data_IF_490627375485
#
_entry.id   IF_490627375485
#
_cell.length_a   1.000
_cell.length_b   1.000
_cell.length_c   1.000
_cell.angle_alpha   90.00
_cell.angle_beta   90.00
_cell.angle_gamma   90.00
#
_symmetry.space_group_name_H-M   'P 1'
#
loop_
_entity.id
_entity.type
_entity.pdbx_description
1 polymer ?
#
# COMPACT_ATOMS: atom_id res chain seq x y z
N UNK A 1 -3.39 -6.22 -22.75
CA UNK A 1 -4.13 -7.41 -22.10
C UNK A 1 -3.22 -6.87 -20.84
N UNK A 2 -4.09 -6.01 -19.96
CA UNK A 2 -4.13 -5.82 -18.24
C UNK A 2 -4.85 -6.91 -17.94
N UNK A 3 -3.87 -7.79 -17.48
CA UNK A 3 -4.83 -9.18 -17.03
C UNK A 3 -5.74 -8.96 -16.02
N UNK A 4 -4.67 -8.09 -14.51
CA UNK A 4 -5.15 -7.85 -13.39
C UNK A 4 -5.44 -5.90 -13.35
N UNK A 5 -6.85 -5.50 -13.09
CA UNK A 5 -6.15 -3.60 -12.99
C UNK A 5 -5.86 -3.20 -11.41
N UNK A 6 -5.86 -2.19 -11.02
CA UNK A 6 -5.24 -1.51 -10.12
C UNK A 6 -5.86 -1.95 -8.65
N UNK A 7 -7.34 -2.19 -8.83
CA UNK A 7 -8.06 -2.58 -8.05
C UNK A 7 -7.81 -4.11 -7.39
N UNK A 8 -7.51 -5.00 -8.32
CA UNK A 8 -7.04 -6.01 -7.94
C UNK A 8 -6.15 -6.33 -6.72
N UNK A 9 -6.88 -7.46 -5.65
CA UNK A 9 -6.21 -7.74 -4.42
C UNK A 9 -4.51 -7.86 -4.43
N UNK A 10 -3.89 -8.76 -5.58
CA UNK A 10 -2.76 -9.21 -5.70
C UNK A 10 -1.93 -7.94 -6.34
N UNK A 11 -2.91 -7.08 -7.38
CA UNK A 11 -1.87 -5.63 -7.52
C UNK A 11 -1.42 -5.14 -6.34
N UNK A 12 -2.97 -4.41 -5.76
CA UNK A 12 -2.45 -3.92 -3.99
C UNK A 12 -1.71 -4.64 -3.20
N UNK A 13 -1.50 -6.25 -3.05
CA UNK A 13 -0.54 -6.59 -2.62
C UNK A 13 1.19 -6.32 -3.32
N UNK A 14 1.15 -6.55 -4.54
CA UNK A 14 2.89 -6.25 -4.75
C UNK A 14 2.98 -4.66 -4.74
N UNK A 15 1.99 -3.39 -4.88
CA UNK A 15 1.96 -2.13 -4.61
C UNK A 15 2.41 -2.09 -3.07
N UNK A 16 1.75 -2.61 -1.98
CA UNK A 16 2.18 -2.46 -0.96
C UNK A 16 4.31 -3.15 -0.90
N UNK A 17 4.09 -4.29 -1.22
CA UNK A 17 5.95 -4.95 -1.48
C UNK A 17 6.59 -3.98 -2.34
N UNK A 18 6.23 -3.34 -3.39
CA UNK A 18 7.00 -2.38 -3.80
C UNK A 18 7.47 -1.18 -3.20
N UNK A 19 6.62 -0.67 -2.52
CA UNK A 19 6.36 0.52 -1.29
C UNK A 19 7.94 -0.19 -0.23
N UNK A 20 7.59 -1.04 0.65
CA UNK A 20 8.74 -1.10 1.35
C UNK A 20 10.02 -1.20 0.72
N UNK A 21 10.21 -1.83 -0.66
CA UNK A 21 11.45 -2.37 -1.35
C UNK A 21 11.48 -0.57 -1.78
N UNK A 22 11.06 0.01 -2.12
CA UNK A 22 11.51 1.83 -2.17
C UNK A 22 12.00 2.32 -0.81
N UNK A 23 11.07 2.01 -0.01
CA UNK A 23 11.81 2.25 1.94
C UNK A 23 12.96 1.65 1.72
N UNK A 24 13.23 0.41 1.57
CA UNK A 24 14.75 -0.08 1.95
C UNK A 24 15.87 0.68 0.71
N UNK A 25 15.35 0.51 -0.21
CA UNK A 25 16.39 1.92 -1.34
C UNK A 25 16.50 3.01 -0.53
N UNK A 26 15.94 3.69 0.41
CA UNK A 26 16.17 5.15 0.71
C UNK A 26 15.23 5.86 -0.29
N UNK A 27 14.24 5.47 -0.59
CA UNK A 27 13.44 6.52 -1.28
C UNK A 27 12.08 6.32 -0.83
N UNK A 28 12.59 7.10 0.13
CA UNK A 28 11.27 6.92 1.27
C UNK A 28 9.69 7.83 1.14
N UNK A 29 9.80 9.23 0.69
CA UNK A 29 8.90 10.00 0.04
C UNK A 29 8.01 9.23 -1.05
N UNK A 30 8.43 8.06 -2.43
CA UNK A 30 7.76 7.31 -3.42
C UNK A 30 6.96 6.40 -2.45
N UNK A 31 7.85 6.10 -1.53
CA UNK A 31 7.55 4.53 -0.45
C UNK A 31 6.19 5.19 -0.17
N UNK A 32 6.37 6.40 0.49
CA UNK A 32 5.09 6.73 1.23
C UNK A 32 3.71 7.01 0.60
N UNK A 33 4.23 7.73 -0.62
CA UNK A 33 2.60 7.90 -1.20
C UNK A 33 2.46 6.41 -2.12
N UNK A 34 3.30 5.69 -2.63
CA UNK A 34 2.75 4.59 -3.05
C UNK A 34 2.17 3.63 -1.87
N UNK A 35 2.55 3.73 -0.64
CA UNK A 35 1.35 2.71 0.67
C UNK A 35 0.19 3.63 0.58
N UNK A 36 -0.20 5.05 0.18
CA UNK A 36 -1.14 5.25 0.88
C UNK A 36 -2.13 5.39 -0.11
N UNK A 37 -1.50 5.24 -0.95
CA UNK A 37 -2.08 4.96 -2.70
C UNK A 37 -2.78 3.76 -2.07
N UNK A 38 -2.10 2.76 -1.82
CA UNK A 38 -2.45 1.22 -1.37
C UNK A 38 -3.49 1.12 -0.29
N UNK A 39 -3.27 1.85 0.10
CA UNK A 39 -4.42 2.55 1.45
C UNK A 39 -5.42 2.43 0.89
N UNK A 40 -5.37 3.98 0.40
CA UNK A 40 -6.62 4.31 -0.19
C UNK A 40 -7.51 3.26 -0.84
N UNK A 41 -7.04 2.76 -1.90
CA UNK A 41 -7.72 1.59 -2.70
C UNK A 41 -8.32 0.60 -1.70
N UNK A 42 -7.21 0.03 -0.87
CA UNK A 42 -8.06 -1.61 -0.16
C UNK A 42 -8.57 -0.69 0.76
N UNK A 43 -9.00 0.17 1.31
CA UNK A 43 -10.13 0.81 1.80
C UNK A 43 -11.07 0.84 1.51
N UNK A 44 -11.56 1.44 -0.08
CA UNK A 44 -12.33 1.80 -1.19
C UNK A 44 -13.08 0.38 -1.64
N UNK A 45 -12.40 -0.57 -1.73
CA UNK A 45 -12.44 -1.66 -2.36
C UNK A 45 -12.80 -3.02 -1.40
N UNK A 46 -11.98 -3.25 0.00
CA UNK A 46 -12.09 -3.99 1.06
C UNK A 46 -13.00 -3.65 2.27
N UNK A 47 -13.03 -2.37 2.61
CA UNK A 47 -13.24 -1.61 3.55
C UNK A 47 -12.28 -1.32 5.01
N UNK A 48 -12.63 -0.43 5.83
CA UNK A 48 -11.78 -0.41 6.38
C UNK A 48 -11.21 -1.50 7.83
N UNK A 49 -12.15 -2.35 8.14
CA UNK A 49 -12.32 -3.77 9.14
C UNK A 49 -11.37 -4.64 8.09
N UNK A 50 -10.95 -4.62 6.74
CA UNK A 50 -10.12 -5.87 6.28
C UNK A 50 -8.67 -5.69 6.84
N UNK A 51 -8.44 -6.87 6.81
CA UNK A 51 -6.76 -7.13 7.56
C UNK A 51 -5.93 -6.50 6.29
N UNK A 52 -5.71 -6.34 5.38
CA UNK A 52 -5.07 -5.94 4.25
C UNK A 52 -4.79 -4.29 4.41
N UNK A 53 -6.17 -4.00 5.10
CA UNK A 53 -6.15 -2.12 4.49
C UNK A 53 -5.51 -1.70 6.15
N UNK A 54 -5.89 -2.49 7.10
CA UNK A 54 -5.51 -2.13 8.36
C UNK A 54 -4.02 -2.09 8.34
N UNK A 55 -3.17 -3.04 7.90
CA UNK A 55 -1.58 -3.64 7.83
C UNK A 55 -1.24 -2.34 6.86
N UNK A 56 -2.18 -1.71 5.93
CA UNK A 56 -0.88 -0.18 5.21
C UNK A 56 -1.49 0.96 5.88
N UNK A 57 -2.73 0.73 6.79
CA UNK A 57 -2.94 2.19 7.80
C UNK A 57 -1.81 1.62 8.80
N UNK A 58 -1.47 0.31 9.51
CA UNK A 58 -0.08 0.30 10.90
C UNK A 58 1.42 0.84 10.11
N UNK A 59 1.61 0.62 8.86
CA UNK A 59 2.53 0.24 8.29
C UNK A 59 3.19 2.44 7.91
N UNK A 60 1.53 2.73 7.52
CA UNK A 60 1.87 4.31 7.06
C UNK A 60 2.06 5.49 8.55
N UNK A 61 1.21 4.87 9.68
CA UNK A 61 1.51 5.46 11.13
C UNK A 61 2.62 5.06 11.33
N UNK A 62 3.37 3.63 11.28
CA UNK A 62 5.07 3.66 11.59
C UNK A 62 6.04 4.51 10.85
N UNK A 63 6.14 4.63 9.11
CA UNK A 63 6.54 5.72 8.57
C UNK A 63 6.44 7.28 9.04
N UNK A 64 5.05 7.41 9.81
CA UNK A 64 5.01 9.27 9.91
C UNK A 64 5.63 9.04 11.30
N UNK A 65 6.05 8.55 12.13
CA UNK A 65 6.50 8.13 13.18
C UNK A 65 8.26 8.16 13.29
N UNK A 66 8.86 7.91 12.06
CA UNK A 66 10.18 8.22 11.57
C UNK A 66 10.47 9.71 10.80
#
# INVERSE_FOLDING_TARGET
>A
KRVLGEEHPDTLTSMHNLAYTLRSQGYYNKAFVLLERCYQLRWQILGNQHPHTQLSLNALNSWRAD
#
